data_IF_005284817738
#
_entry.id   IF_005284817738
#
_cell.length_a   1.000
_cell.length_b   1.000
_cell.length_c   1.000
_cell.angle_alpha   90.00
_cell.angle_beta   90.00
_cell.angle_gamma   90.00
#
_symmetry.space_group_name_H-M   'P 1'
#
loop_
_entity.id
_entity.type
_entity.pdbx_description
1 polymer ?
#
# COMPACT_ATOMS: atom_id res chain seq x y z
N UNK A 1 -1.63 -7.17 15.53
CA UNK A 1 -1.09 -7.85 14.35
C UNK A 1 0.13 -7.53 14.16
N UNK A 2 0.92 -8.30 14.21
CA UNK A 2 2.56 -8.14 14.14
C UNK A 2 2.93 -7.53 12.90
N UNK A 3 3.70 -7.34 12.58
CA UNK A 3 4.53 -7.00 10.93
C UNK A 3 4.61 -8.33 10.68
N UNK A 4 5.23 -9.27 10.97
CA UNK A 4 6.08 -10.64 10.35
C UNK A 4 4.54 -11.25 10.14
N UNK A 5 3.14 -11.13 11.00
CA UNK A 5 1.96 -11.44 10.63
C UNK A 5 1.29 -10.85 9.49
N UNK A 6 1.71 -9.59 9.31
CA UNK A 6 1.27 -8.65 8.00
C UNK A 6 1.49 -9.57 6.85
N UNK A 7 3.66 -9.66 6.84
CA UNK A 7 3.68 -10.24 5.82
C UNK A 7 3.89 -11.44 5.28
N UNK A 8 3.47 -11.89 6.31
CA UNK A 8 2.54 -13.73 5.80
C UNK A 8 1.63 -13.21 5.01
N UNK A 9 0.69 -12.61 5.72
CA UNK A 9 -0.75 -12.21 4.87
C UNK A 9 -0.57 -12.00 3.32
N UNK A 10 0.00 -10.81 3.38
CA UNK A 10 1.20 -10.20 1.82
C UNK A 10 1.12 -11.01 0.58
N UNK A 11 1.73 -12.52 1.23
CA UNK A 11 2.36 -13.54 0.27
C UNK A 11 1.40 -14.29 0.22
N UNK A 12 0.51 -14.55 1.08
CA UNK A 12 -1.01 -15.60 0.83
C UNK A 12 -2.04 -14.63 -0.10
N UNK A 13 -1.93 -13.72 0.07
CA UNK A 13 -2.80 -12.74 -0.64
C UNK A 13 -2.39 -12.84 -2.41
N UNK A 14 -0.99 -12.52 -2.76
CA UNK A 14 -0.36 -12.86 -3.72
C UNK A 14 -1.32 -13.95 -4.60
N UNK A 15 -0.34 -14.87 -3.95
CA UNK A 15 -1.05 -16.60 -4.25
C UNK A 15 -2.17 -16.37 -4.92
N UNK A 16 -3.33 -15.69 -3.72
CA UNK A 16 -4.93 -15.75 -4.16
C UNK A 16 -4.91 -15.28 -5.53
N UNK A 17 -4.43 -13.85 -5.73
CA UNK A 17 -4.28 -13.20 -6.87
C UNK A 17 -3.75 -13.54 -7.88
N UNK A 18 -2.63 -14.07 -8.06
CA UNK A 18 -2.03 -15.02 -9.14
C UNK A 18 -2.86 -16.12 -9.69
N UNK A 19 -3.56 -17.06 -8.46
CA UNK A 19 -4.63 -17.70 -8.89
C UNK A 19 -5.75 -17.32 -9.96
N UNK A 20 -6.67 -16.36 -8.90
CA UNK A 20 -7.68 -15.58 -9.58
C UNK A 20 -7.64 -14.66 -11.27
N UNK A 21 -5.82 -14.37 -11.23
CA UNK A 21 -6.13 -13.33 -12.30
C UNK A 21 -4.10 -13.50 -12.73
N UNK A 22 -4.23 -14.61 -13.42
CA UNK A 22 -3.17 -14.91 -13.99
C UNK A 22 -2.56 -14.35 -14.89
N UNK A 23 -1.70 -13.84 -14.68
CA UNK A 23 -0.78 -12.65 -15.76
C UNK A 23 0.96 -14.00 -15.49
N UNK A 24 1.03 -14.19 -16.71
CA UNK A 24 2.22 -15.09 -17.27
C UNK A 24 3.85 -14.44 -17.16
N UNK A 25 3.19 -12.94 -17.54
CA UNK A 25 4.42 -12.24 -17.63
C UNK A 25 5.07 -11.18 -16.49
N UNK A 26 6.08 -11.73 -15.88
CA UNK A 26 6.49 -11.13 -14.29
C UNK A 26 6.72 -9.08 -14.40
N UNK A 27 7.15 -8.99 -15.78
CA UNK A 27 6.93 -7.13 -16.03
C UNK A 27 5.70 -6.82 -15.60
N UNK A 28 4.97 -7.59 -16.61
CA UNK A 28 3.52 -6.84 -16.93
C UNK A 28 2.46 -7.37 -15.20
N UNK A 29 3.09 -8.26 -14.42
CA UNK A 29 2.50 -8.51 -13.04
C UNK A 29 2.49 -7.32 -12.24
N UNK A 30 4.03 -6.89 -12.40
CA UNK A 30 4.64 -5.72 -11.30
C UNK A 30 3.76 -4.33 -11.51
N UNK A 31 4.05 -4.04 -13.22
CA UNK A 31 2.88 -3.37 -13.81
C UNK A 31 1.23 -2.49 -13.25
N UNK A 32 0.84 -4.15 -13.32
CA UNK A 32 -0.36 -3.99 -13.12
C UNK A 32 -0.91 -4.16 -11.77
N UNK A 33 0.06 -4.29 -10.91
CA UNK A 33 0.16 -4.25 -9.31
C UNK A 33 0.21 -2.44 -9.35
N UNK A 34 1.42 -2.12 -9.85
CA UNK A 34 1.81 -0.89 -9.87
C UNK A 34 0.43 0.38 -9.84
N UNK A 35 0.02 -0.32 -11.41
CA UNK A 35 -1.46 0.41 -11.75
C UNK A 35 -2.17 0.55 -10.52
N UNK A 36 -2.53 -0.35 -9.63
CA UNK A 36 -3.13 -0.90 -8.66
C UNK A 36 -2.98 0.54 -7.39
N UNK A 37 -1.70 -0.01 -7.29
CA UNK A 37 -1.54 1.19 -5.79
C UNK A 37 -1.68 2.57 -6.45
N UNK A 38 -1.44 3.01 -7.75
CA UNK A 38 -1.74 4.47 -7.83
C UNK A 38 -2.90 4.75 -7.76
N UNK A 39 -4.02 3.47 -7.72
CA UNK A 39 -5.63 4.05 -7.54
C UNK A 39 -5.99 4.03 -6.37
N UNK A 40 -5.14 3.45 -5.51
CA UNK A 40 -5.39 3.33 -3.84
C UNK A 40 -4.78 4.58 -3.62
N UNK A 41 -3.73 4.94 -3.74
CA UNK A 41 -2.99 6.63 -3.76
C UNK A 41 -3.88 7.56 -4.13
N UNK A 42 -4.74 7.40 -5.23
CA UNK A 42 -5.51 8.60 -5.66
C UNK A 42 -6.79 8.39 -4.42
N UNK A 43 -7.25 7.23 -4.13
CA UNK A 43 -8.89 6.94 -2.51
C UNK A 43 -8.02 7.86 -1.29
N UNK A 44 -6.80 7.46 -1.31
CA UNK A 44 -6.38 8.30 0.19
C UNK A 44 -5.91 9.48 0.00
N UNK A 45 -5.85 9.97 -1.57
CA UNK A 45 -5.44 11.15 -1.93
C UNK A 45 -6.71 12.10 -1.76
N UNK A 46 -8.19 11.30 -1.71
CA UNK A 46 -9.48 11.52 -1.48
C UNK A 46 -9.72 12.03 -0.35
N UNK A 47 -9.30 11.15 0.59
CA UNK A 47 -9.56 10.92 2.05
C UNK A 47 -8.73 12.11 3.02
N UNK A 48 -7.42 12.09 2.07
CA UNK A 48 -6.75 13.43 2.72
C UNK A 48 -7.42 14.54 2.30
N UNK A 49 -7.60 15.00 1.13
CA UNK A 49 -8.54 16.12 0.77
C UNK A 49 -9.74 16.12 1.87
N UNK A 50 -10.47 14.97 1.99
CA UNK A 50 -11.60 14.80 3.10
C UNK A 50 -10.74 15.95 4.32
N UNK A 51 -10.15 14.74 4.98
CA UNK A 51 -9.30 15.22 6.51
C UNK A 51 -9.07 16.66 6.66
N UNK A 52 -8.43 17.60 5.33
CA UNK A 52 -7.86 18.78 5.29
C UNK A 52 -8.81 19.56 4.86
N UNK A 53 -10.78 19.28 5.07
CA UNK A 53 -11.70 20.13 4.41
C UNK A 53 -11.24 20.99 3.64
N UNK A 54 -10.29 20.39 2.18
CA UNK A 54 -10.30 21.35 0.85
C UNK A 54 -10.72 20.07 -0.21
N UNK A 55 -11.84 19.53 0.13
CA UNK A 55 -12.66 18.63 -0.58
C UNK A 55 -13.83 19.34 -1.44
N UNK A 56 -14.81 18.99 -2.18
CA UNK A 56 -16.62 19.48 -2.10
C UNK A 56 -17.07 18.70 -1.08
N UNK A 57 -18.52 19.94 -0.92
CA UNK A 57 -19.38 19.54 0.33
C UNK A 57 -19.41 18.10 0.48
N UNK A 58 -20.25 17.56 -0.76
CA UNK A 58 -20.58 16.64 -0.54
C UNK A 58 -20.01 15.45 -0.66
N UNK A 59 -18.45 15.52 -0.64
CA UNK A 59 -17.84 14.40 -0.24
C UNK A 59 -17.09 14.53 1.53
N UNK A 60 -17.25 15.36 1.66
CA UNK A 60 -16.80 16.08 3.79
C UNK A 60 -17.88 15.63 4.47
N UNK A 61 -19.28 15.79 3.65
CA UNK A 61 -20.38 15.66 4.39
C UNK A 61 -21.12 13.60 4.12
N UNK A 62 -19.61 12.66 3.68
CA UNK A 62 -19.96 11.36 3.54
C UNK A 62 -18.49 11.26 4.19
N UNK A 63 -17.06 12.20 4.72
CA UNK A 63 -16.52 11.51 5.43
C UNK A 63 -16.41 10.65 6.61
N UNK A 64 -15.34 10.07 6.57
CA UNK A 64 -15.52 9.31 8.18
C UNK A 64 -13.88 9.52 8.55
N UNK A 65 -13.40 8.84 10.00
CA UNK A 65 -11.85 8.54 9.81
C UNK A 65 -11.41 7.08 10.09
N UNK A 66 -12.73 6.03 9.61
CA UNK A 66 -12.93 4.76 9.50
C UNK A 66 -12.29 4.42 7.67
N UNK A 67 -12.77 5.62 7.15
CA UNK A 67 -12.45 5.31 5.85
C UNK A 67 -11.00 5.76 5.61
N UNK A 68 -10.24 6.65 5.91
CA UNK A 68 -9.09 7.12 6.24
C UNK A 68 -8.26 6.05 6.34
N UNK A 69 -8.42 5.44 7.64
CA UNK A 69 -7.71 4.26 8.07
C UNK A 69 -7.49 3.40 6.92
N UNK A 70 -8.61 2.81 6.13
CA UNK A 70 -9.37 2.22 5.10
C UNK A 70 -8.05 2.13 4.02
N UNK A 71 -8.06 3.50 2.94
CA UNK A 71 -7.52 3.75 2.41
C UNK A 71 -5.73 4.03 2.81
N UNK A 72 -5.67 4.33 3.29
CA UNK A 72 -4.20 3.73 3.92
C UNK A 72 -3.24 2.72 3.97
N UNK A 73 -4.18 1.67 4.51
CA UNK A 73 -4.12 0.35 4.79
C UNK A 73 -3.99 -0.39 3.44
N UNK A 74 -5.41 0.07 2.16
CA UNK A 74 -5.23 -0.47 0.79
C UNK A 74 -4.07 -0.02 0.63
N UNK A 75 -3.77 1.08 0.28
CA UNK A 75 -2.07 2.15 -0.23
C UNK A 75 -0.58 1.34 0.14
N UNK A 76 -0.83 0.61 1.75
CA UNK A 76 0.06 -0.04 1.99
C UNK A 76 -0.07 -1.43 2.02
N UNK A 77 -0.82 -2.45 1.41
CA UNK A 77 -1.08 -3.65 0.80
C UNK A 77 -0.68 -3.28 0.16
N UNK A 78 -0.93 -2.78 -1.08
CA UNK A 78 -0.51 -2.53 -2.49
C UNK A 78 0.80 -2.24 -2.91
N UNK A 79 1.39 -1.86 -1.97
CA UNK A 79 3.16 -1.34 -2.35
C UNK A 79 3.68 -2.65 -1.32
N UNK A 80 3.30 -3.31 -0.71
CA UNK A 80 3.99 -4.52 -0.18
C UNK A 80 4.03 -5.84 -1.18
N UNK A 81 2.41 -5.76 -1.28
CA UNK A 81 2.47 -6.87 -2.82
C UNK A 81 3.54 -6.75 -3.80
N UNK A 82 3.44 -5.59 -4.38
CA UNK A 82 4.47 -5.52 -5.29
C UNK A 82 6.17 -5.67 -4.92
N UNK A 83 6.68 -5.03 -3.39
CA UNK A 83 7.59 -5.78 -2.68
C UNK A 83 7.79 -7.01 -2.95
N UNK A 84 6.61 -7.62 -2.50
CA UNK A 84 6.95 -9.38 -2.82
C UNK A 84 7.04 -9.63 -3.92
N UNK A 85 6.45 -9.34 -4.86
CA UNK A 85 6.33 -9.78 -6.18
C UNK A 85 7.98 -8.98 -6.74
N UNK A 86 8.50 -8.41 -6.15
CA UNK A 86 9.97 -8.29 -6.67
C UNK A 86 10.98 -8.66 -5.93
N UNK A 87 10.52 -9.80 -4.95
CA UNK A 87 11.53 -10.24 -3.96
C UNK A 87 12.45 -9.52 -2.70
N UNK A 88 12.13 -8.32 -2.78
CA UNK A 88 12.58 -6.91 -1.67
C UNK A 88 12.07 -7.95 -0.29
N UNK A 89 13.18 -8.35 0.35
CA UNK A 89 13.23 -8.30 2.11
C UNK A 89 12.76 -6.79 1.77
N UNK A 90 11.42 -6.80 2.73
CA UNK A 90 10.89 -5.48 3.51
C UNK A 90 11.41 -5.01 4.52
N UNK A 91 11.55 -5.97 5.36
CA UNK A 91 11.88 -5.65 7.02
C UNK A 91 13.45 -5.32 6.76
N UNK A 92 14.38 -5.56 6.21
CA UNK A 92 15.55 -5.41 6.38
C UNK A 92 15.83 -4.11 5.60
N UNK A 93 14.81 -3.98 4.00
CA UNK A 93 14.80 -2.56 3.76
C UNK A 93 14.18 -1.64 4.41
N UNK A 94 13.89 -1.32 5.42
CA UNK A 94 12.94 -0.85 6.25
C UNK A 94 13.95 -0.63 7.47
N UNK A 95 14.47 -1.21 8.35
CA UNK A 95 15.78 -1.43 9.17
C UNK A 95 16.74 -0.51 8.69
N UNK A 96 17.20 -0.62 7.46
CA UNK A 96 18.29 0.06 6.99
C UNK A 96 18.38 1.21 6.59
N UNK A 97 16.98 1.77 6.12
CA UNK A 97 16.27 2.82 6.20
C UNK A 97 16.05 3.80 6.79
N UNK A 98 15.53 3.27 8.01
CA UNK A 98 15.35 3.80 9.45
C UNK A 98 16.86 4.56 9.52
N UNK A 99 18.05 3.50 10.17
CA UNK A 99 19.10 3.79 10.74
C UNK A 99 19.45 4.60 9.80
N UNK A 100 19.62 4.83 8.27
CA UNK A 100 19.98 6.15 7.65
C UNK A 100 19.48 7.32 8.00
N UNK A 101 18.17 7.10 8.38
CA UNK A 101 17.49 8.35 8.78
C UNK A 101 17.87 8.85 10.14
N UNK A 102 17.89 8.37 10.90
CA UNK A 102 18.18 8.49 12.09
C UNK A 102 19.89 9.08 12.12
N UNK A 103 20.42 8.51 11.51
CA UNK A 103 22.06 8.90 11.14
C UNK A 103 22.20 10.68 10.56
N UNK A 104 21.12 10.81 9.94
CA UNK A 104 20.93 12.48 9.55
C UNK A 104 20.78 13.49 10.51
N UNK A 105 20.31 13.35 11.69
CA UNK A 105 19.96 13.71 12.63
C UNK A 105 20.72 13.94 13.46
N UNK A 106 21.31 13.51 13.75
CA UNK A 106 22.55 13.34 14.41
C UNK A 106 23.90 14.18 13.40
#
# INVERSE_FOLDING_TARGET
MEFKDLLQFIGEERQSLRERFPIPDPEKEVLAHLAKAYEEMGELSEDILSYCSLQRQDKLDAYSKESLGAEVSDALITILLIADIMEVDVEKALEWKIEKVKSRRN
#
